data_IF_642051307856
#
_entry.id   IF_642051307856
#
_cell.length_a   1.000
_cell.length_b   1.000
_cell.length_c   1.000
_cell.angle_alpha   90.00
_cell.angle_beta   90.00
_cell.angle_gamma   90.00
#
_symmetry.space_group_name_H-M   'P 1'
#
loop_
_entity.id
_entity.type
_entity.pdbx_description
1 polymer ?
#
# COMPACT_ATOMS: atom_id res chain seq x y z
N UNK A 1 10.59 6.04 -7.19
CA UNK A 1 10.01 4.70 -7.37
C UNK A 1 9.40 4.59 -5.86
N UNK A 2 8.17 4.13 -6.01
CA UNK A 2 7.67 3.91 -4.06
C UNK A 2 8.76 2.89 -3.12
N UNK A 3 9.42 1.94 -4.10
CA UNK A 3 10.64 0.97 -3.23
C UNK A 3 11.74 1.52 -2.79
N UNK A 4 11.65 2.79 -3.31
CA UNK A 4 13.54 3.51 -3.21
C UNK A 4 13.07 4.37 -1.27
N UNK A 5 11.34 4.44 -1.08
CA UNK A 5 10.83 5.17 0.03
C UNK A 5 11.04 3.69 1.06
N UNK A 6 11.10 2.65 0.76
CA UNK A 6 10.80 1.44 1.73
C UNK A 6 11.62 1.12 2.53
N UNK A 7 13.18 1.14 1.36
CA UNK A 7 14.29 0.79 1.67
C UNK A 7 15.00 1.68 2.15
N UNK A 8 14.70 3.18 2.35
CA UNK A 8 15.83 4.32 2.87
C UNK A 8 15.16 4.70 4.39
N UNK A 9 14.30 4.19 4.83
CA UNK A 9 13.99 4.37 6.40
C UNK A 9 13.72 2.64 7.54
N UNK A 10 14.56 3.42 8.62
CA UNK A 10 14.91 2.01 9.43
C UNK A 10 14.81 2.15 10.96
N UNK A 11 13.34 1.20 11.64
CA UNK A 11 12.79 1.84 13.09
C UNK A 11 11.39 1.38 13.24
N UNK A 12 10.93 1.57 14.07
CA UNK A 12 9.83 0.75 14.61
C UNK A 12 8.68 2.50 13.49
N UNK A 13 7.82 1.73 12.91
CA UNK A 13 7.08 2.27 12.09
C UNK A 13 5.41 1.61 12.20
N UNK A 14 4.52 2.54 12.10
CA UNK A 14 2.93 1.82 11.82
C UNK A 14 2.77 2.86 11.01
N UNK A 15 1.37 2.25 10.42
CA UNK A 15 0.25 3.38 9.70
C UNK A 15 -0.97 3.87 10.37
N UNK A 16 -1.41 5.02 9.56
CA UNK A 16 -2.16 5.62 10.67
C UNK A 16 -2.82 6.46 9.35
N UNK A 17 -3.99 6.27 9.80
CA UNK A 17 -4.94 7.62 8.71
C UNK A 17 -5.29 7.17 7.82
N UNK A 18 -5.83 8.37 6.64
CA UNK A 18 -6.34 8.35 5.38
C UNK A 18 -5.41 7.64 4.15
N UNK A 19 -4.09 7.82 4.86
CA UNK A 19 -3.14 7.28 3.53
C UNK A 19 -2.65 6.08 3.28
N UNK A 20 -3.52 5.46 4.84
CA UNK A 20 -2.46 4.03 5.08
C UNK A 20 -3.47 2.54 3.86
N UNK A 21 -4.61 2.67 3.79
CA UNK A 21 -5.33 1.71 3.06
C UNK A 21 -5.40 0.21 3.25
N UNK A 22 -6.30 -0.15 2.20
CA UNK A 22 -6.35 -1.54 2.73
C UNK A 22 -5.75 -2.41 3.24
N UNK A 23 -4.07 -2.75 2.59
CA UNK A 23 -3.31 -3.57 2.90
C UNK A 23 -2.60 -3.32 4.82
N UNK A 24 -2.98 -2.06 5.25
CA UNK A 24 -2.38 -1.96 6.34
C UNK A 24 -3.38 -1.73 7.83
N UNK A 25 -4.71 -1.89 7.12
CA UNK A 25 -6.04 -1.50 7.97
C UNK A 25 -6.89 -2.84 7.90
N UNK A 26 -6.31 -3.73 7.49
CA UNK A 26 -7.46 -5.26 7.40
C UNK A 26 -6.32 -6.45 7.34
N UNK A 27 -6.76 -7.50 7.90
CA UNK A 27 -6.12 -8.51 8.00
C UNK A 27 -5.73 -9.34 6.55
N UNK A 28 -5.70 -8.56 5.50
CA UNK A 28 -5.16 -8.85 3.86
C UNK A 28 -3.65 -9.02 3.86
N UNK A 29 -3.18 -8.30 4.44
CA UNK A 29 -1.51 -8.72 4.25
C UNK A 29 -0.76 -9.78 5.21
N UNK A 30 -1.69 -10.64 5.99
CA UNK A 30 -1.72 -11.93 5.98
C UNK A 30 -2.27 -13.18 5.18
N UNK A 31 -2.85 -12.61 4.40
CA UNK A 31 -3.27 -13.32 2.88
C UNK A 31 -2.90 -13.53 1.87
N UNK A 32 -2.02 -14.87 1.25
CA UNK A 32 -1.54 -15.00 -0.04
C UNK A 32 -2.19 -13.84 -0.73
N UNK A 33 -0.60 -13.20 -1.56
CA UNK A 33 -1.05 -13.09 -3.20
C UNK A 33 -2.01 -12.74 -3.77
N UNK A 34 -1.89 -14.43 -4.04
CA UNK A 34 -2.54 -14.90 -5.08
C UNK A 34 -4.72 -14.80 -4.30
N UNK A 35 -4.86 -15.38 -3.19
CA UNK A 35 -5.70 -15.56 -2.38
C UNK A 35 -6.52 -13.63 -2.67
N UNK A 36 -5.78 -12.60 -1.93
CA UNK A 36 -5.89 -11.12 -2.36
C UNK A 36 -6.60 -10.76 -3.39
N UNK A 37 -5.69 -11.36 -4.81
CA UNK A 37 -5.75 -11.17 -5.85
C UNK A 37 -7.21 -11.82 -6.39
N UNK A 38 -7.51 -13.53 -6.37
CA UNK A 38 -9.26 -13.60 -6.08
C UNK A 38 -9.78 -13.00 -5.99
N UNK A 39 -10.05 -12.32 -4.26
CA UNK A 39 -10.92 -11.64 -3.61
C UNK A 39 -10.82 -10.51 -3.98
N UNK A 40 -9.96 -9.62 -4.92
CA UNK A 40 -10.20 -8.70 -5.15
C UNK A 40 -10.88 -8.60 -6.88
N UNK A 41 -10.62 -9.74 -7.87
CA UNK A 41 -11.23 -9.98 -8.73
C UNK A 41 -12.70 -10.43 -8.93
N UNK A 42 -12.98 -11.08 -7.66
CA UNK A 42 -13.96 -11.58 -7.21
C UNK A 42 -15.21 -10.37 -6.67
N UNK A 43 -14.64 -9.33 -6.13
CA UNK A 43 -15.36 -8.33 -5.24
C UNK A 43 -15.67 -7.18 -6.33
N UNK A 44 -14.51 -6.99 -6.82
CA UNK A 44 -14.16 -5.39 -7.88
C UNK A 44 -14.68 -5.89 -9.27
N UNK A 45 -13.87 -4.99 -10.33
CA UNK A 45 -13.57 -5.07 -11.57
C UNK A 45 -12.27 -5.99 -11.63
N UNK A 46 -12.19 -6.91 -12.32
CA UNK A 46 -11.17 -7.81 -13.00
C UNK A 46 -9.94 -6.89 -13.31
N UNK A 47 -8.52 -6.43 -13.39
CA UNK A 47 -7.63 -6.05 -13.68
C UNK A 47 -6.71 -7.18 -13.91
N UNK A 48 -6.27 -7.44 -15.18
CA UNK A 48 -5.39 -8.80 -15.91
C UNK A 48 -4.11 -8.31 -15.43
N UNK A 49 -3.26 -8.30 -14.55
CA UNK A 49 -2.17 -8.25 -14.20
C UNK A 49 -1.82 -6.74 -13.69
N UNK A 50 -2.53 -6.70 -12.90
CA UNK A 50 -2.26 -5.35 -11.86
C UNK A 50 -2.62 -6.12 -10.37
N UNK A 51 -1.30 -5.77 -9.47
CA UNK A 51 -1.17 -6.37 -8.07
C UNK A 51 -2.21 -6.09 -7.18
N UNK A 52 -3.15 -7.11 -7.08
CA UNK A 52 -3.99 -6.33 -5.42
C UNK A 52 -3.46 -5.48 -3.96
N UNK A 53 -3.84 -4.58 -3.64
CA UNK A 53 -5.36 -3.64 -4.24
C UNK A 53 -4.67 -2.85 -5.62
N UNK A 54 -6.11 -2.88 -5.88
CA UNK A 54 -6.38 -1.62 -7.07
C UNK A 54 -5.72 -0.32 -7.05
N UNK A 55 -5.62 0.33 -5.69
CA UNK A 55 -5.63 1.94 -5.92
C UNK A 55 -4.18 1.88 -4.82
N UNK A 56 -3.83 2.73 -5.00
CA UNK A 56 -2.63 3.40 -4.57
C UNK A 56 -2.62 4.81 -3.90
N UNK A 57 -2.76 5.19 -2.65
CA UNK A 57 -3.34 7.09 -2.35
C UNK A 57 -1.83 6.96 -1.90
N UNK A 58 -1.36 8.33 -2.59
CA UNK A 58 0.23 8.94 -2.32
C UNK A 58 0.32 10.22 -2.33
N UNK A 59 1.26 11.49 -1.86
CA UNK A 59 1.40 12.44 -2.12
C UNK A 59 2.32 12.44 -3.05
N UNK A 60 2.23 13.59 -4.49
CA UNK A 60 3.38 13.74 -5.23
C UNK A 60 3.61 14.84 -5.10
N UNK A 61 4.89 14.96 -4.92
CA UNK A 61 6.22 16.02 -4.65
C UNK A 61 6.86 16.51 -5.69
N UNK A 62 6.35 17.43 -6.64
CA UNK A 62 6.82 17.88 -7.62
C UNK A 62 7.07 16.67 -8.30
N UNK A 63 7.46 17.00 -9.84
CA UNK A 63 7.65 16.09 -10.91
C UNK A 63 7.45 14.05 -10.51
N UNK A 64 8.61 14.59 -9.91
CA UNK A 64 9.87 12.95 -9.61
C UNK A 64 9.69 12.52 -8.70
N UNK A 65 9.33 12.92 -7.39
CA UNK A 65 9.06 12.65 -6.14
C UNK A 65 7.68 11.83 -5.85
N UNK A 66 7.43 10.67 -5.09
CA UNK A 66 6.30 10.30 -5.04
C UNK A 66 6.21 10.00 -3.00
N UNK A 67 5.81 9.82 -2.34
CA UNK A 67 5.78 9.63 -1.44
C UNK A 67 4.72 8.95 -0.75
N UNK A 68 4.37 7.67 0.01
CA UNK A 68 3.53 7.10 0.65
C UNK A 68 3.18 7.68 1.92
N UNK A 69 1.78 7.86 2.02
CA UNK A 69 1.04 9.06 3.16
C UNK A 69 0.56 7.95 4.03
N UNK A 70 0.50 8.24 5.62
CA UNK A 70 0.39 7.64 6.88
C UNK A 70 0.97 6.70 7.17
N UNK A 71 2.40 7.47 7.44
CA UNK A 71 3.70 6.28 8.36
C UNK A 71 3.86 7.30 9.37
N UNK A 72 3.90 6.80 10.49
CA UNK A 72 4.26 7.23 11.80
C UNK A 72 5.62 6.45 12.52
N UNK A 73 5.91 7.19 12.99
CA UNK A 73 7.12 6.64 13.98
C UNK A 73 6.97 6.27 15.24
N UNK A 74 6.85 4.96 15.96
CA UNK A 74 6.79 5.08 17.38
C UNK A 74 8.24 5.94 17.84
N UNK A 75 8.35 6.88 18.90
CA UNK A 75 9.37 7.51 19.82
C UNK A 75 9.84 6.22 20.78
#
# INVERSE_FOLDING_TARGET
MLSSWYGKYSGDYFRVGFGSGMLSTTVNLALPAELRQKIRDACGHPRAGEPAPKSRRVWRKGENEVLPMGWMRIA
#
